data_IF_892959901867
#
_entry.id   IF_892959901867
#
_cell.length_a   1.000
_cell.length_b   1.000
_cell.length_c   1.000
_cell.angle_alpha   90.00
_cell.angle_beta   90.00
_cell.angle_gamma   90.00
#
_symmetry.space_group_name_H-M   'P 1'
#
loop_
_entity.id
_entity.type
_entity.pdbx_description
1 polymer ?
#
# COMPACT_ATOMS: atom_id res chain seq x y z
N UNK A 1 -17.91 -9.45 -30.10
CA UNK A 1 -17.61 -9.13 -29.30
C UNK A 1 -15.93 -9.42 -30.17
N UNK A 2 -14.77 -8.74 -30.16
CA UNK A 2 -13.51 -8.67 -30.70
C UNK A 2 -12.67 -9.36 -29.57
N UNK A 3 -12.00 -10.40 -29.23
CA UNK A 3 -10.86 -10.64 -28.14
C UNK A 3 -10.11 -9.42 -27.72
N UNK A 4 -9.68 -8.28 -28.78
CA UNK A 4 -9.45 -7.33 -28.39
C UNK A 4 -10.13 -6.37 -27.43
N UNK A 5 -11.71 -6.40 -27.66
CA UNK A 5 -12.09 -5.15 -26.62
C UNK A 5 -12.04 -5.84 -25.59
N UNK A 6 -11.92 -7.20 -24.83
CA UNK A 6 -12.01 -7.68 -23.74
C UNK A 6 -10.69 -7.66 -23.42
N UNK A 7 -9.43 -7.96 -23.23
CA UNK A 7 -8.22 -7.61 -22.73
C UNK A 7 -7.89 -6.45 -22.50
N UNK A 8 -8.39 -5.26 -23.57
CA UNK A 8 -8.40 -4.17 -23.05
C UNK A 8 -9.35 -3.54 -21.84
N UNK A 9 -10.53 -4.02 -21.95
CA UNK A 9 -11.61 -3.74 -20.25
C UNK A 9 -11.12 -4.51 -19.31
N UNK A 10 -10.47 -5.88 -19.20
CA UNK A 10 -9.62 -6.05 -18.06
C UNK A 10 -8.59 -5.15 -17.96
N UNK A 11 -7.70 -4.77 -18.50
CA UNK A 11 -6.29 -3.74 -18.10
C UNK A 11 -6.60 -2.21 -17.52
N UNK A 12 -7.92 -1.69 -18.13
CA UNK A 12 -8.92 -0.53 -17.66
C UNK A 12 -9.36 -0.97 -16.33
N UNK A 13 -10.27 -2.04 -16.06
CA UNK A 13 -10.14 -2.26 -14.54
C UNK A 13 -9.32 -2.49 -13.24
N UNK A 14 -8.30 -3.43 -13.89
CA UNK A 14 -7.15 -3.21 -13.10
C UNK A 14 -6.71 -1.99 -12.51
N UNK A 15 -6.32 -1.38 -13.69
CA UNK A 15 -5.79 0.42 -13.97
C UNK A 15 -6.86 0.91 -13.18
N UNK A 16 -7.99 0.93 -12.91
CA UNK A 16 -9.10 1.84 -12.55
C UNK A 16 -9.25 0.91 -10.89
N UNK A 17 -8.99 -0.11 -10.11
CA UNK A 17 -8.84 -0.34 -9.05
C UNK A 17 -7.83 -0.41 -8.54
N UNK A 18 -6.28 0.19 -9.59
CA UNK A 18 -5.38 0.60 -8.79
C UNK A 18 -5.42 1.76 -8.57
N UNK A 19 -6.03 3.05 -9.47
CA UNK A 19 -6.40 4.41 -8.89
C UNK A 19 -7.42 4.58 -7.88
N UNK A 20 -8.34 4.10 -7.66
CA UNK A 20 -9.14 3.79 -6.64
C UNK A 20 -8.47 3.70 -5.09
N UNK A 21 -7.44 2.45 -5.14
CA UNK A 21 -6.36 1.93 -4.54
C UNK A 21 -5.62 3.30 -3.58
N UNK A 22 -5.37 4.10 -4.50
CA UNK A 22 -4.19 5.22 -4.48
C UNK A 22 -5.25 6.46 -3.90
N UNK A 23 -6.00 6.79 -4.31
CA UNK A 23 -7.18 7.58 -3.82
C UNK A 23 -7.66 7.53 -2.25
N UNK A 24 -7.70 5.93 -2.14
CA UNK A 24 -8.28 5.68 -0.36
C UNK A 24 -7.25 5.09 0.79
N UNK A 25 -5.42 5.19 -0.20
CA UNK A 25 -4.60 5.56 0.70
C UNK A 25 -4.18 6.96 1.02
N UNK A 26 -4.78 8.18 0.58
CA UNK A 26 -4.17 9.21 0.47
C UNK A 26 -2.85 9.64 0.20
N UNK A 27 -2.35 9.19 -1.16
CA UNK A 27 -1.47 9.60 -1.56
C UNK A 27 -0.11 10.93 -1.46
N UNK A 28 0.80 10.74 -1.21
CA UNK A 28 1.70 11.90 -1.23
C UNK A 28 2.57 11.19 -0.06
N UNK A 29 3.08 12.44 0.54
CA UNK A 29 4.07 12.53 1.32
C UNK A 29 3.93 11.46 2.88
N UNK A 30 2.33 11.40 3.25
CA UNK A 30 2.13 10.44 3.92
C UNK A 30 2.32 8.84 3.56
N UNK A 31 2.65 8.49 2.44
CA UNK A 31 3.04 7.12 1.79
C UNK A 31 4.76 7.02 2.05
N UNK A 32 5.03 8.29 2.18
CA UNK A 32 6.69 7.74 2.71
C UNK A 32 6.53 7.63 4.03
N UNK A 33 5.69 8.69 5.04
CA UNK A 33 5.94 8.30 6.44
C UNK A 33 5.24 7.28 6.47
N UNK A 34 4.62 6.37 6.05
CA UNK A 34 3.95 5.40 6.68
C UNK A 34 4.91 4.12 6.21
N UNK A 35 5.93 4.02 5.57
CA UNK A 35 7.17 3.21 5.65
C UNK A 35 7.66 3.38 7.10
N UNK A 36 7.95 3.87 7.19
CA UNK A 36 9.03 4.07 8.73
C UNK A 36 7.99 3.05 9.33
N UNK A 37 6.64 3.05 9.59
CA UNK A 37 5.91 2.30 10.46
C UNK A 37 5.46 0.96 9.66
N UNK A 38 6.24 0.40 9.15
CA UNK A 38 6.38 -1.32 8.29
C UNK A 38 7.07 -2.13 9.73
N UNK A 39 7.66 -1.69 10.54
CA UNK A 39 8.97 -2.06 11.34
C UNK A 39 7.99 -2.39 12.64
N UNK A 40 6.76 -1.55 13.17
CA UNK A 40 6.12 -1.66 14.12
C UNK A 40 5.04 -2.89 13.85
N UNK A 41 4.25 -2.87 13.08
CA UNK A 41 3.36 -3.42 11.77
C UNK A 41 4.00 -5.09 11.63
N UNK A 42 5.23 -5.12 11.57
CA UNK A 42 6.27 -6.54 11.67
C UNK A 42 5.74 -7.02 12.88
N UNK A 43 6.32 -6.32 13.56
CA UNK A 43 6.98 -6.55 14.63
C UNK A 43 5.01 -7.05 15.82
N UNK A 44 4.17 -6.09 15.55
CA UNK A 44 3.37 -6.09 16.36
C UNK A 44 2.24 -7.49 16.18
N UNK A 45 2.20 -8.04 16.89
CA UNK A 45 1.05 -9.78 17.13
C UNK A 45 -0.37 -9.68 17.19
N UNK A 46 -1.06 -8.57 16.84
CA UNK A 46 -2.16 -8.02 16.66
C UNK A 46 -2.70 -8.32 15.79
N UNK A 47 -1.38 -8.02 14.60
CA UNK A 47 -1.64 -8.07 12.61
C UNK A 47 -1.68 -9.25 11.81
N UNK A 48 -2.75 -9.31 11.74
CA UNK A 48 -2.98 -11.04 10.80
C UNK A 48 -1.76 -11.69 10.17
N UNK A 49 -1.03 -12.63 10.26
CA UNK A 49 0.08 -13.30 9.46
C UNK A 49 -0.12 -13.05 7.72
N UNK A 50 -1.12 -13.00 7.39
CA UNK A 50 -1.65 -13.27 6.46
C UNK A 50 -1.18 -11.51 5.90
N UNK A 51 -1.73 -10.41 6.71
CA UNK A 51 -1.64 -9.08 6.28
C UNK A 51 0.09 -8.75 6.56
N UNK A 52 0.68 -9.21 7.13
CA UNK A 52 2.15 -9.37 7.42
C UNK A 52 2.93 -9.75 5.38
N UNK A 53 2.33 -11.24 5.37
CA UNK A 53 2.74 -11.49 4.04
C UNK A 53 2.86 -11.31 3.10
N UNK A 54 1.50 -10.68 2.86
CA UNK A 54 1.29 -9.86 1.97
C UNK A 54 1.82 -8.43 1.41
N UNK A 55 2.13 -7.66 2.44
CA UNK A 55 3.07 -6.45 2.63
C UNK A 55 4.13 -6.99 2.24
N UNK A 56 4.72 -7.89 2.88
CA UNK A 56 6.24 -8.52 2.37
C UNK A 56 6.52 -9.16 0.77
N UNK A 57 5.48 -9.74 0.44
CA UNK A 57 5.31 -10.09 -0.62
C UNK A 57 5.30 -9.09 -1.64
N UNK A 58 4.27 -8.18 -1.76
CA UNK A 58 4.12 -6.79 -2.64
C UNK A 58 5.79 -6.01 -2.63
N UNK A 59 6.44 -5.63 -1.38
CA UNK A 59 7.45 -5.42 -1.25
C UNK A 59 8.57 -5.81 -2.25
N UNK A 60 8.94 -7.44 -2.04
CA UNK A 60 9.58 -8.40 -2.38
C UNK A 60 9.73 -8.72 -3.97
N UNK A 61 8.68 -8.36 -4.54
CA UNK A 61 8.13 -8.45 -5.95
C UNK A 61 8.44 -7.02 -5.88
N UNK A 62 8.38 -5.59 -5.68
CA UNK A 62 8.89 -4.60 -6.19
C UNK A 62 10.13 -4.38 -6.46
N UNK A 63 11.07 -5.07 -5.31
CA UNK A 63 12.53 -5.32 -5.37
C UNK A 63 13.21 -6.40 -6.13
N UNK A 64 12.28 -7.54 -5.92
CA UNK A 64 13.00 -8.36 -7.95
C UNK A 64 12.53 -8.02 -8.38
N UNK A 65 11.73 -7.09 -9.40
CA UNK A 65 11.46 -6.11 -10.13
C UNK A 65 12.55 -5.58 -10.63
N UNK A 66 12.54 -4.37 -9.81
CA UNK A 66 13.80 -3.73 -9.80
C UNK A 66 15.26 -4.22 -9.99
N UNK A 67 15.65 -4.92 -9.61
CA UNK A 67 17.10 -6.02 -9.30
C UNK A 67 17.00 -6.57 -10.66
N UNK A 68 15.35 -7.72 -10.85
CA UNK A 68 15.73 -8.18 -12.33
C UNK A 68 16.68 -7.97 -13.78
N UNK A 69 16.01 -6.66 -13.55
CA UNK A 69 16.46 -5.62 -15.30
C UNK A 69 15.25 -6.33 -16.52
N UNK A 70 14.32 -7.01 -15.88
CA UNK A 70 13.25 -7.28 -16.71
C UNK A 70 12.34 -6.40 -17.02
N UNK A 71 12.42 -5.75 -17.85
CA UNK A 71 11.35 -4.86 -18.46
C UNK A 71 10.32 -5.23 -18.73
N UNK A 72 8.75 -5.02 -17.79
CA UNK A 72 7.33 -5.55 -18.35
C UNK A 72 7.08 -5.45 -19.80
N UNK A 73 7.69 -4.11 -20.44
CA UNK A 73 7.87 -3.90 -21.62
C UNK A 73 8.56 -3.23 -22.06
N UNK A 74 9.73 -4.48 -23.06
CA UNK A 74 10.76 -3.83 -23.48
C UNK A 74 10.97 -2.82 -23.39
N UNK A 75 12.02 -1.95 -23.66
CA UNK A 75 12.41 -0.45 -23.68
C UNK A 75 12.53 -0.30 -25.34
N UNK A 76 12.74 -1.46 -26.32
CA UNK A 76 12.90 -1.26 -27.81
C UNK A 76 10.82 -0.38 -28.02
N UNK A 77 9.99 -0.99 -27.47
CA UNK A 77 8.84 -0.75 -27.66
C UNK A 77 8.08 0.76 -27.19
N UNK A 78 8.95 1.19 -26.46
CA UNK A 78 8.60 2.56 -25.69
C UNK A 78 9.48 4.03 -25.76
N UNK A 79 11.06 3.26 -25.69
CA UNK A 79 11.94 4.39 -25.77
C UNK A 79 12.03 4.68 -24.34
N UNK A 80 11.98 6.24 -23.99
CA UNK A 80 12.26 6.95 -22.60
C UNK A 80 11.25 6.68 -21.74
N UNK A 81 10.14 6.15 -21.86
CA UNK A 81 8.99 5.77 -20.94
C UNK A 81 9.30 4.28 -20.70
N UNK A 82 10.49 3.81 -20.55
CA UNK A 82 10.86 2.50 -20.07
C UNK A 82 11.29 2.62 -18.50
N UNK A 83 11.12 3.63 -18.11
CA UNK A 83 10.69 3.40 -16.43
C UNK A 83 9.35 3.66 -15.97
N UNK A 84 8.33 4.18 -16.77
CA UNK A 84 7.00 3.82 -16.43
C UNK A 84 6.61 2.49 -15.90
N UNK A 85 6.74 1.23 -16.40
CA UNK A 85 6.91 -0.17 -15.61
C UNK A 85 7.07 0.15 -14.37
N UNK A 86 8.55 -0.07 -14.70
CA UNK A 86 9.16 0.14 -13.11
C UNK A 86 8.17 1.23 -12.13
N UNK A 87 7.78 2.44 -12.17
CA UNK A 87 6.99 3.20 -11.20
C UNK A 87 5.95 2.71 -11.13
N UNK A 88 5.35 1.86 -12.39
CA UNK A 88 4.20 1.26 -12.19
C UNK A 88 4.35 0.06 -10.77
N UNK A 89 4.82 -0.84 -10.92
CA UNK A 89 4.86 -2.05 -9.91
C UNK A 89 5.28 -1.07 -8.86
N UNK A 90 6.42 -0.72 -8.62
CA UNK A 90 6.85 0.47 -7.42
C UNK A 90 5.54 1.46 -6.55
N UNK A 91 5.09 2.28 -7.40
CA UNK A 91 3.84 2.51 -6.76
C UNK A 91 2.51 1.68 -6.44
N UNK A 92 1.99 0.27 -7.05
CA UNK A 92 1.29 -0.56 -6.78
C UNK A 92 2.05 -1.42 -5.43
N UNK A 93 2.89 -1.30 -5.33
CA UNK A 93 3.68 -2.22 -4.67
C UNK A 93 3.14 -1.76 -2.79
N UNK A 94 3.92 0.02 -2.82
CA UNK A 94 3.66 0.86 -2.34
C UNK A 94 1.67 1.06 -1.78
N UNK A 95 1.13 0.78 -2.74
CA UNK A 95 -0.50 1.39 -2.40
C UNK A 95 -0.72 -0.15 -1.69
N UNK A 96 -0.17 -0.87 -1.57
CA UNK A 96 -1.07 -2.27 -1.24
C UNK A 96 -0.15 -2.62 0.78
N UNK A 97 0.98 -1.53 0.36
CA UNK A 97 1.70 -2.20 2.10
C UNK A 97 1.26 -0.61 2.71
N UNK A 98 0.33 0.68 2.09
CA UNK A 98 -0.26 1.65 2.43
C UNK A 98 -1.61 1.29 3.52
N UNK A 99 -2.34 0.50 2.35
CA UNK A 99 -3.56 -0.11 2.65
C UNK A 99 -3.63 -0.74 3.73
N UNK A 100 -2.40 -1.96 4.10
CA UNK A 100 -2.41 -3.06 5.27
C UNK A 100 -1.76 -1.67 6.75
N UNK A 101 -1.13 -1.06 6.59
CA UNK A 101 -0.50 -0.10 7.38
C UNK A 101 -1.92 0.87 8.14
N UNK A 102 -2.83 1.29 7.31
CA UNK A 102 -4.31 1.97 7.25
C UNK A 102 -5.05 0.98 8.07
N UNK A 103 -5.33 -0.56 7.51
CA UNK A 103 -6.14 -1.16 8.29
C UNK A 103 -5.11 -0.74 9.86
N UNK A 104 -3.96 -1.33 10.12
CA UNK A 104 -3.40 -1.66 11.64
C UNK A 104 -3.96 -0.10 12.14
N UNK A 105 -3.51 0.85 11.41
CA UNK A 105 -3.49 2.17 12.39
C UNK A 105 -5.11 2.16 12.99
N UNK A 106 -6.24 1.37 12.15
CA UNK A 106 -7.28 1.41 12.76
C UNK A 106 -7.61 0.33 14.23
N UNK A 107 -6.54 -0.49 14.20
CA UNK A 107 -6.47 -1.77 15.04
C UNK A 107 -5.75 -1.11 16.12
N UNK A 108 -5.09 -0.35 16.02
CA UNK A 108 -4.39 0.57 17.18
C UNK A 108 -5.52 1.41 17.81
N UNK A 109 -6.18 2.38 17.29
CA UNK A 109 -7.05 3.21 17.39
C UNK A 109 -8.15 2.23 18.15
N UNK A 110 -8.66 1.46 17.53
CA UNK A 110 -9.68 0.54 18.54
C UNK A 110 -9.52 0.07 19.59
N UNK A 111 -8.43 -0.26 19.76
CA UNK A 111 -7.51 -0.85 20.67
C UNK A 111 -7.25 0.28 22.08
N UNK A 112 -8.09 1.08 21.56
CA UNK A 112 -7.42 2.16 22.94
C UNK A 112 -7.31 1.34 24.61
N UNK A 113 -6.65 1.60 25.47
CA UNK A 113 -6.08 1.62 26.35
C UNK A 113 -6.99 1.02 27.30
N UNK A 114 -6.88 0.32 28.12
CA UNK A 114 -8.29 -0.05 28.62
C UNK A 114 -8.04 0.78 29.91
N UNK A 115 -6.91 1.04 30.63
CA UNK A 115 -6.42 1.90 31.52
C UNK A 115 -6.24 3.81 30.88
N UNK A 116 -6.81 3.97 30.23
CA UNK A 116 -7.39 5.31 29.70
C UNK A 116 -8.78 5.69 29.78
N UNK A 117 -9.09 6.76 30.95
CA UNK A 117 -10.17 7.18 30.71
C UNK A 117 -9.85 8.34 30.49
N UNK A 118 -10.41 8.72 29.11
CA UNK A 118 -10.62 9.79 28.11
C UNK A 118 -11.28 11.13 28.29
N UNK A 119 -12.56 10.79 29.78
CA UNK A 119 -13.83 11.48 30.08
C UNK A 119 -13.85 11.77 31.60
N UNK A 120 -12.23 12.41 32.15
CA UNK A 120 -12.29 12.69 33.40
C UNK A 120 -12.84 13.96 33.43
N UNK A 121 -13.78 14.48 34.07
CA UNK A 121 -13.81 16.06 34.32
C UNK A 121 -13.25 16.17 35.48
N UNK A 122 -12.38 16.81 36.02
CA UNK A 122 -11.89 17.26 37.36
C UNK A 122 -12.28 18.60 37.40
N UNK A 123 -12.73 18.87 38.49
CA UNK A 123 -12.94 20.24 39.23
C UNK A 123 -11.76 20.81 39.93
N UNK A 124 -11.13 21.95 39.60
CA UNK A 124 -10.33 22.17 40.47
C UNK A 124 -11.11 23.44 41.62
N UNK A 125 -10.65 23.07 42.41
CA UNK A 125 -11.25 23.82 43.98
C UNK A 125 -10.17 24.92 44.27
N UNK A 126 -9.93 26.14 44.52
CA UNK A 126 -9.01 27.07 44.72
C UNK A 126 -8.88 27.05 46.15
#
# INVERSE_FOLDING_TARGET
MSKISFATNIILDIFKKVLIRFKNAKFGLLFFINIFKISDFLSDNRVSIFSKIKSIFSLATAILYIISGIDLIPEIFIGTFGFIDDLFVLVWSLGIVNEEIEKYKKILKDSKDPNVIENVNYNIYD
#
